data_IF_042091180846
#
_entry.id   IF_042091180846
#
_cell.length_a   1.000
_cell.length_b   1.000
_cell.length_c   1.000
_cell.angle_alpha   90.00
_cell.angle_beta   90.00
_cell.angle_gamma   90.00
#
_symmetry.space_group_name_H-M   'P 1'
#
loop_
_entity.id
_entity.type
_entity.pdbx_description
1 polymer ?
#
# COMPACT_ATOMS: atom_id res chain seq x y z
N UNK A 1 -15.07 -10.01 -19.81
CA UNK A 1 -13.39 -9.35 -18.82
C UNK A 1 -14.22 -9.00 -17.64
N UNK A 2 -13.11 -9.01 -16.62
CA UNK A 2 -13.60 -8.18 -15.56
C UNK A 2 -13.33 -6.96 -15.94
N UNK A 3 -13.94 -5.79 -14.69
CA UNK A 3 -13.56 -4.73 -15.01
C UNK A 3 -12.51 -4.56 -14.15
N UNK A 4 -11.13 -3.34 -14.58
CA UNK A 4 -9.93 -3.58 -14.86
C UNK A 4 -9.81 -2.05 -14.13
N UNK A 5 -10.86 -1.56 -13.80
CA UNK A 5 -11.01 0.37 -13.21
C UNK A 5 -11.16 0.13 -11.59
N UNK A 6 -12.04 -1.19 -11.34
CA UNK A 6 -12.80 -1.15 -9.49
C UNK A 6 -12.01 -2.14 -8.90
N UNK A 7 -11.89 -2.40 -7.23
CA UNK A 7 -11.27 -3.55 -6.66
C UNK A 7 -9.80 -3.50 -6.69
N UNK A 8 -9.42 -2.46 -7.23
CA UNK A 8 -8.14 -2.62 -7.20
C UNK A 8 -7.08 -2.65 -5.47
N UNK A 9 -6.31 -3.34 -5.98
CA UNK A 9 -5.34 -3.53 -4.33
C UNK A 9 -3.99 -3.79 -4.73
N UNK A 10 -3.25 -2.58 -3.73
CA UNK A 10 -2.03 -2.28 -3.93
C UNK A 10 -1.40 -2.85 -2.51
N UNK A 11 -0.62 -3.84 -2.51
CA UNK A 11 0.08 -4.81 -0.80
C UNK A 11 1.59 -3.68 -0.92
N UNK A 12 1.41 -3.26 0.19
CA UNK A 12 2.16 -2.97 1.14
C UNK A 12 3.01 -3.60 2.38
N UNK A 13 4.11 -3.87 2.42
CA UNK A 13 4.79 -4.22 4.03
C UNK A 13 5.90 -3.36 3.98
N UNK A 14 6.08 -3.77 5.90
CA UNK A 14 7.33 -2.07 6.15
C UNK A 14 7.72 -3.38 7.55
N UNK A 15 8.61 -2.97 8.21
CA UNK A 15 9.33 -3.91 9.21
C UNK A 15 8.72 -2.61 10.57
N UNK A 16 7.92 -3.33 11.00
CA UNK A 16 6.96 -2.89 12.36
C UNK A 16 7.67 -2.51 13.33
N UNK A 17 8.92 -2.60 13.45
CA UNK A 17 9.88 -2.08 14.32
C UNK A 17 10.50 -0.88 13.48
N UNK A 18 10.22 -0.43 12.75
CA UNK A 18 11.07 0.42 11.73
C UNK A 18 9.75 1.67 11.58
N UNK A 19 9.72 3.15 11.67
CA UNK A 19 8.92 3.34 10.50
C UNK A 19 8.36 2.99 8.88
N UNK A 20 7.00 3.51 9.05
CA UNK A 20 7.03 2.57 7.17
C UNK A 20 8.19 3.58 5.96
N UNK A 21 8.55 2.82 5.66
CA UNK A 21 9.76 3.00 4.28
C UNK A 21 8.94 2.70 3.26
N UNK A 22 7.91 2.38 3.03
CA UNK A 22 7.48 2.53 1.51
C UNK A 22 6.95 3.69 0.53
N UNK A 23 7.06 3.74 -0.35
CA UNK A 23 6.90 4.26 -1.48
C UNK A 23 5.42 4.74 -1.52
N UNK A 24 4.15 5.40 -1.97
CA UNK A 24 2.88 5.25 -2.47
C UNK A 24 3.33 5.13 -3.85
N UNK A 25 4.14 6.45 -5.03
CA UNK A 25 4.23 6.33 -5.94
C UNK A 25 5.47 7.80 -6.19
N UNK A 26 6.04 7.80 -7.41
CA UNK A 26 6.61 9.05 -7.91
C UNK A 26 5.71 10.26 -7.74
N UNK A 27 5.54 11.25 -7.17
CA UNK A 27 4.79 12.54 -7.38
C UNK A 27 4.06 12.87 -8.68
N UNK A 28 5.05 12.77 -9.86
CA UNK A 28 4.68 13.41 -10.74
C UNK A 28 3.94 12.38 -11.56
N UNK A 29 4.48 11.06 -11.52
CA UNK A 29 3.99 10.20 -12.41
C UNK A 29 2.49 10.26 -11.82
N UNK A 30 2.52 10.42 -10.48
CA UNK A 30 1.11 10.23 -9.67
C UNK A 30 -0.07 11.20 -10.04
N UNK A 31 0.88 11.63 -10.03
CA UNK A 31 -0.12 13.31 -10.60
C UNK A 31 -0.79 13.43 -11.83
N UNK A 32 0.38 12.87 -12.51
CA UNK A 32 -0.66 12.65 -14.15
C UNK A 32 -1.27 11.69 -14.27
N UNK A 33 -0.95 10.41 -13.67
CA UNK A 33 -2.35 9.33 -13.70
C UNK A 33 -3.18 9.75 -12.88
N UNK A 34 -3.70 10.27 -11.59
CA UNK A 34 -4.99 10.45 -11.24
C UNK A 34 -5.54 11.42 -12.25
N UNK A 35 -5.20 12.21 -13.10
CA UNK A 35 -5.56 12.84 -14.19
C UNK A 35 -6.36 12.32 -14.91
N UNK A 36 -5.58 10.91 -15.66
CA UNK A 36 -5.91 10.23 -16.51
C UNK A 36 -6.86 8.96 -16.25
N UNK A 37 -6.65 8.81 -14.75
CA UNK A 37 -7.38 7.27 -14.45
C UNK A 37 -7.51 7.78 -13.06
N UNK A 38 -9.01 8.60 -12.68
CA UNK A 38 -9.26 9.17 -11.60
C UNK A 38 -9.47 7.87 -10.46
N UNK A 39 -10.13 6.70 -10.82
CA UNK A 39 -9.97 5.57 -9.95
C UNK A 39 -9.49 5.17 -9.28
N UNK A 40 -8.08 5.38 -9.55
CA UNK A 40 -6.61 4.89 -8.85
C UNK A 40 -6.62 6.02 -7.83
N UNK A 41 -7.42 6.61 -7.18
CA UNK A 41 -7.65 7.76 -6.04
C UNK A 41 -8.24 6.36 -5.08
N UNK A 42 -9.17 5.62 -5.47
CA UNK A 42 -9.75 4.31 -4.80
C UNK A 42 -9.36 3.07 -4.83
N UNK A 43 -8.04 3.01 -4.95
CA UNK A 43 -7.37 2.02 -4.35
C UNK A 43 -7.14 1.89 -3.34
N UNK A 44 -7.21 0.33 -2.94
CA UNK A 44 -7.27 -0.17 -1.41
C UNK A 44 -5.74 -0.55 -1.25
N UNK A 45 -5.30 0.37 -0.15
CA UNK A 45 -3.53 -0.33 0.09
C UNK A 45 -4.28 -1.41 1.61
N UNK A 46 -3.35 -2.72 1.19
CA UNK A 46 -3.40 -3.71 2.20
C UNK A 46 -1.77 -3.01 2.72
N UNK A 47 -1.79 -3.35 4.12
CA UNK A 47 -0.41 -2.74 4.68
C UNK A 47 -0.24 -3.98 5.42
N UNK A 48 0.94 -4.38 5.32
CA UNK A 48 1.20 -5.76 6.55
C UNK A 48 2.85 -4.91 7.31
N UNK A 49 2.43 -4.49 8.45
CA UNK A 49 3.58 -4.61 9.41
C UNK A 49 4.30 -6.16 9.87
N UNK A 50 5.06 -6.62 9.51
CA UNK A 50 5.85 -7.85 9.55
C UNK A 50 7.18 -7.62 10.67
N UNK A 51 7.62 -8.17 11.39
CA UNK A 51 8.43 -8.65 12.21
C UNK A 51 8.98 -9.80 11.92
N UNK A 52 10.56 -10.24 12.25
CA UNK A 52 11.14 -11.21 12.18
C UNK A 52 12.22 -11.51 13.03
N UNK A 53 11.99 -12.31 13.92
CA UNK A 53 12.93 -13.00 15.20
C UNK A 53 13.87 -13.31 14.61
N UNK A 54 14.76 -13.41 15.38
CA UNK A 54 16.51 -13.53 15.14
C UNK A 54 16.70 -15.32 14.85
N UNK A 55 15.53 -16.13 15.36
CA UNK A 55 15.67 -17.48 14.36
C UNK A 55 14.90 -17.40 12.98
N UNK A 56 14.54 -16.33 12.98
CA UNK A 56 14.01 -16.04 11.53
C UNK A 56 12.45 -16.05 11.02
N UNK A 57 11.41 -16.37 11.94
CA UNK A 57 10.35 -16.69 12.06
C UNK A 57 9.81 -15.45 11.51
N UNK A 58 8.72 -14.92 10.40
CA UNK A 58 8.25 -13.96 10.44
C UNK A 58 6.95 -13.42 10.99
N UNK A 59 6.66 -12.61 11.45
CA UNK A 59 5.07 -12.52 11.95
C UNK A 59 4.75 -11.33 11.20
N UNK A 60 3.01 -11.83 10.88
CA UNK A 60 2.72 -10.22 10.66
C UNK A 60 2.16 -9.44 12.18
N UNK A 61 2.51 -8.14 12.69
CA UNK A 61 2.15 -7.52 13.94
C UNK A 61 1.26 -7.12 14.19
N UNK A 62 0.82 -6.33 12.81
CA UNK A 62 -0.01 -5.39 12.11
C UNK A 62 -0.91 -5.63 10.77
N UNK A 63 -2.10 -5.77 10.38
CA UNK A 63 -2.83 -5.60 9.62
C UNK A 63 -3.60 -4.21 9.28
N UNK A 64 -3.40 -3.27 8.38
CA UNK A 64 -4.54 -2.44 7.84
C UNK A 64 -4.90 -2.37 6.34
N UNK A 65 -6.29 -1.68 6.48
CA UNK A 65 -6.89 -1.70 4.91
C UNK A 65 -6.85 -0.14 4.85
N UNK A 66 -6.27 0.59 3.95
CA UNK A 66 -6.35 2.13 3.90
C UNK A 66 -6.64 2.57 2.37
N UNK A 67 -7.29 3.64 2.37
CA UNK A 67 -6.91 4.17 1.10
C UNK A 67 -5.61 5.88 1.17
N UNK A 68 -4.84 5.97 -0.01
CA UNK A 68 -4.28 6.29 -0.48
C UNK A 68 -4.36 8.13 0.30
N UNK A 69 -5.49 8.46 0.69
CA UNK A 69 -5.53 9.96 1.62
C UNK A 69 -5.37 9.54 2.92
N UNK A 70 -5.68 8.53 3.41
CA UNK A 70 -5.31 7.92 4.84
C UNK A 70 -4.07 7.99 5.71
N UNK A 71 -2.82 7.67 4.77
CA UNK A 71 -1.32 7.35 4.47
C UNK A 71 -0.89 8.15 4.30
N UNK A 72 -0.81 9.33 3.61
CA UNK A 72 -0.56 10.41 3.03
C UNK A 72 -0.62 11.61 3.90
#
# INVERSE_FOLDING_TARGET
MPDRTKGLLEVKAFNRNGPPEFDIADFRMYASEIQEKPYMLDVDYLILGYDMSDDGVVTIKDVWLKKVWQIA
#
